data_IF_433998387177
#
_entry.id   IF_433998387177
#
_cell.length_a   1.000
_cell.length_b   1.000
_cell.length_c   1.000
_cell.angle_alpha   90.00
_cell.angle_beta   90.00
_cell.angle_gamma   90.00
#
_symmetry.space_group_name_H-M   'P 1'
#
loop_
_entity.id
_entity.type
_entity.pdbx_description
1 polymer ?
#
# COMPACT_ATOMS: atom_id res chain seq x y z
N UNK A 1 -1.99 -11.36 2.85
CA UNK A 1 -1.94 -10.99 4.57
C UNK A 1 -0.52 -11.14 4.87
N UNK A 2 -0.21 -10.04 6.12
CA UNK A 2 0.61 -10.33 7.03
C UNK A 2 0.78 -10.44 8.28
N UNK A 3 1.17 -10.80 9.26
CA UNK A 3 0.52 -10.84 10.27
C UNK A 3 1.70 -9.89 11.82
N UNK A 4 0.48 -9.40 12.09
CA UNK A 4 0.67 -8.37 13.44
C UNK A 4 0.50 -8.80 14.58
N UNK A 5 1.78 -8.78 15.60
CA UNK A 5 1.33 -8.49 16.91
C UNK A 5 2.01 -7.25 17.84
N UNK A 6 0.67 -6.39 17.93
CA UNK A 6 0.18 -5.39 18.93
C UNK A 6 -0.30 -5.14 19.91
N UNK A 7 -0.23 -4.85 21.23
CA UNK A 7 -0.70 -4.90 22.65
C UNK A 7 -2.08 -4.23 22.42
N UNK A 8 -2.80 -4.71 23.11
CA UNK A 8 -4.52 -4.48 23.50
C UNK A 8 -4.07 -3.38 24.25
N UNK A 9 -5.40 -2.80 24.83
CA UNK A 9 -5.89 -2.05 26.15
C UNK A 9 -5.14 -1.92 27.56
N UNK A 10 -5.54 -3.60 27.51
CA UNK A 10 -4.79 -4.62 28.30
C UNK A 10 -3.53 -4.42 28.71
N UNK A 11 -2.53 -4.74 27.81
CA UNK A 11 -1.33 -4.22 27.36
C UNK A 11 -1.21 -6.03 27.12
N UNK A 12 -1.83 -7.34 26.51
CA UNK A 12 -1.78 -8.46 25.95
C UNK A 12 -1.81 -8.17 24.24
N UNK A 13 -0.48 -8.41 24.07
CA UNK A 13 0.33 -8.64 22.76
C UNK A 13 -1.29 -9.69 21.78
N UNK A 14 -2.37 -9.26 21.38
CA UNK A 14 -3.06 -9.29 20.18
C UNK A 14 -2.30 -10.00 18.59
N UNK A 15 -2.90 -10.64 18.48
CA UNK A 15 -2.63 -11.15 16.83
C UNK A 15 -3.29 -10.20 15.89
N UNK A 16 -2.81 -9.70 15.14
CA UNK A 16 -3.65 -9.12 13.73
C UNK A 16 -3.50 -9.67 12.72
N UNK A 17 -4.18 -9.84 11.85
CA UNK A 17 -3.93 -9.59 10.26
C UNK A 17 -4.09 -8.46 9.66
N UNK A 18 -3.34 -8.45 9.00
CA UNK A 18 -3.50 -7.13 7.51
C UNK A 18 -3.45 -7.70 6.53
N UNK A 19 -4.24 -7.23 5.51
CA UNK A 19 -4.66 -8.11 4.13
C UNK A 19 -4.14 -6.90 3.43
N UNK A 20 -3.78 -7.13 1.96
CA UNK A 20 -3.20 -6.46 0.73
C UNK A 20 -4.33 -6.51 -0.47
N UNK A 21 -5.06 -5.84 -0.57
CA UNK A 21 -6.26 -6.21 -1.68
C UNK A 21 -6.09 -6.89 -2.97
N UNK A 22 -5.15 -6.30 -3.50
CA UNK A 22 -4.22 -6.93 -4.58
C UNK A 22 -2.79 -7.72 -4.37
N UNK A 23 -2.83 -9.10 -5.20
CA UNK A 23 -0.87 -9.20 -5.28
C UNK A 23 -0.63 -9.73 -7.18
N UNK A 24 -0.67 -8.83 -7.90
CA UNK A 24 -0.33 -9.25 -9.06
C UNK A 24 1.21 -9.57 -9.32
N UNK A 25 1.11 -10.49 -10.54
CA UNK A 25 2.35 -11.25 -10.96
C UNK A 25 2.13 -11.34 -12.66
N UNK A 26 3.55 -10.99 -13.10
CA UNK A 26 3.87 -10.73 -14.55
C UNK A 26 5.26 -11.41 -14.64
N UNK A 27 5.54 -12.32 -14.96
CA UNK A 27 6.61 -12.84 -15.21
C UNK A 27 7.47 -12.71 -14.35
N UNK A 28 8.65 -11.95 -14.16
CA UNK A 28 9.37 -11.90 -12.81
C UNK A 28 9.03 -10.52 -12.18
N UNK A 29 8.45 -9.64 -11.87
CA UNK A 29 7.18 -8.84 -12.06
C UNK A 29 6.11 -8.72 -10.62
N UNK A 30 6.30 -8.53 -9.35
CA UNK A 30 5.39 -8.29 -8.56
C UNK A 30 5.04 -6.99 -8.12
N UNK A 31 3.66 -6.95 -7.91
CA UNK A 31 2.64 -5.53 -7.75
C UNK A 31 1.61 -6.13 -6.44
N UNK A 32 2.46 -5.37 -5.19
CA UNK A 32 1.33 -5.39 -4.09
C UNK A 32 0.63 -4.18 -3.64
N UNK A 33 -0.86 -4.03 -4.09
CA UNK A 33 -1.52 -2.94 -4.61
C UNK A 33 -2.51 -2.96 -3.15
N UNK A 34 -2.56 -1.61 -2.31
CA UNK A 34 -3.77 -1.34 -1.67
C UNK A 34 -4.41 0.04 -2.17
N UNK A 35 -5.75 0.15 -2.44
CA UNK A 35 -7.09 0.82 -2.98
C UNK A 35 -7.19 1.43 -1.40
N UNK A 36 -7.15 2.61 -1.36
CA UNK A 36 -7.72 3.76 -0.29
C UNK A 36 -8.66 4.96 -0.76
N UNK A 37 -10.02 5.54 -0.65
CA UNK A 37 -10.51 6.38 -0.80
C UNK A 37 -9.58 7.58 -0.86
N UNK A 38 -9.34 8.10 0.46
CA UNK A 38 -8.09 9.39 0.42
C UNK A 38 -7.36 8.74 1.70
N UNK A 39 -5.87 9.59 1.43
CA UNK A 39 -5.15 9.50 2.48
C UNK A 39 -4.89 11.38 3.20
N UNK A 40 -5.52 11.59 3.59
CA UNK A 40 -5.46 13.17 3.82
C UNK A 40 -4.42 13.57 5.32
N UNK A 41 -4.45 12.70 6.21
CA UNK A 41 -3.77 12.79 7.34
C UNK A 41 -2.43 11.53 7.61
N UNK A 42 -1.27 11.84 8.33
CA UNK A 42 -0.51 10.83 8.53
C UNK A 42 -0.65 9.61 9.30
N UNK A 43 -1.81 9.71 10.03
CA UNK A 43 -2.41 8.56 10.75
C UNK A 43 -2.74 7.99 9.63
N UNK A 44 -4.11 8.10 8.37
CA UNK A 44 -4.23 7.40 7.56
C UNK A 44 -3.10 6.95 6.30
N UNK A 45 -2.46 7.61 5.93
CA UNK A 45 -1.21 7.10 5.58
C UNK A 45 -0.40 6.03 6.36
N UNK A 46 0.02 5.95 7.87
CA UNK A 46 0.29 4.73 8.15
C UNK A 46 -0.83 3.44 8.15
N UNK A 47 -2.07 3.59 8.55
CA UNK A 47 -3.07 3.03 8.63
C UNK A 47 -2.63 2.09 7.13
N UNK A 48 -3.07 2.98 6.09
CA UNK A 48 -3.00 2.24 4.69
C UNK A 48 -2.04 1.97 4.18
N UNK A 49 -0.73 2.63 4.24
CA UNK A 49 0.54 1.87 3.94
C UNK A 49 0.89 0.32 4.88
N UNK A 50 0.31 0.03 6.07
CA UNK A 50 0.76 -0.65 7.17
C UNK A 50 0.91 -2.25 6.59
N UNK A 51 -0.18 -2.79 5.73
CA UNK A 51 0.24 -4.76 5.21
C UNK A 51 1.44 -4.04 4.69
N UNK A 52 1.42 -3.05 3.61
CA UNK A 52 2.56 -2.74 2.41
C UNK A 52 3.75 -2.96 2.93
N UNK A 53 4.38 -1.87 4.25
CA UNK A 53 5.69 -1.66 5.37
C UNK A 53 6.25 -3.12 5.37
N UNK A 54 5.35 -4.23 5.95
CA UNK A 54 5.48 -5.30 6.67
C UNK A 54 5.64 -6.55 5.88
N UNK A 55 5.77 -6.25 4.32
CA UNK A 55 5.80 -7.21 3.03
C UNK A 55 7.72 -7.09 3.47
N UNK A 56 8.85 -7.58 3.46
CA UNK A 56 10.08 -7.79 3.78
C UNK A 56 10.70 -8.08 2.44
N UNK A 57 10.20 -7.49 1.61
CA UNK A 57 10.84 -8.14 -0.36
C UNK A 57 10.88 -6.50 -1.03
N UNK A 58 11.17 -6.74 -2.15
CA UNK A 58 11.88 -5.68 -2.83
C UNK A 58 11.10 -5.38 -3.75
N UNK A 59 10.02 -5.71 -4.23
CA UNK A 59 8.76 -5.71 -4.97
C UNK A 59 7.73 -4.51 -5.10
N UNK A 60 7.44 -4.02 -6.51
CA UNK A 60 6.82 -2.64 -6.22
C UNK A 60 5.30 -2.62 -5.33
N UNK A 61 5.36 -1.68 -4.70
CA UNK A 61 4.10 -1.28 -3.67
C UNK A 61 3.65 0.21 -3.96
N UNK A 62 2.48 -0.37 -4.21
CA UNK A 62 1.24 0.93 -4.46
C UNK A 62 0.44 0.58 -3.91
N UNK A 63 -0.18 1.96 -3.26
CA UNK A 63 -1.40 3.00 -2.93
C UNK A 63 -1.61 3.90 -4.30
N UNK A 64 -3.39 2.99 -5.11
CA UNK A 64 -3.93 3.63 -5.30
C UNK A 64 -5.66 4.66 -4.52
N UNK A 65 -5.40 5.90 -4.76
CA UNK A 65 -6.48 6.52 -4.33
C UNK A 65 -7.42 7.19 -5.01
N UNK A 66 -8.55 7.34 -4.39
CA UNK A 66 -9.60 7.96 -5.85
C UNK A 66 -8.92 9.69 -6.40
N UNK A 67 -8.19 10.46 -5.26
CA UNK A 67 -8.42 12.17 -5.90
C UNK A 67 -6.99 12.44 -6.79
N UNK A 68 -7.05 13.19 -7.57
CA UNK A 68 -6.51 13.30 -8.71
C UNK A 68 -5.16 13.76 -8.04
N UNK A 69 -3.99 13.33 -8.10
CA UNK A 69 -2.67 13.45 -7.74
C UNK A 69 -1.74 13.39 -8.54
N UNK A 70 -0.85 13.99 -8.46
CA UNK A 70 0.44 13.62 -9.32
C UNK A 70 1.18 12.53 -8.76
N UNK A 71 1.47 11.13 -9.29
CA UNK A 71 2.06 9.84 -8.48
C UNK A 71 3.36 10.65 -7.76
N UNK A 72 3.88 9.83 -6.76
CA UNK A 72 4.62 10.42 -5.69
C UNK A 72 5.21 9.20 -5.08
N UNK A 73 6.18 8.37 -4.88
CA UNK A 73 6.76 7.79 -4.09
C UNK A 73 7.64 8.66 -2.52
N UNK A 74 7.29 7.47 -1.59
CA UNK A 74 7.71 8.09 -0.21
C UNK A 74 8.82 7.28 0.06
N UNK A 75 9.71 7.58 1.24
CA UNK A 75 11.49 7.11 2.03
C UNK A 75 11.11 5.80 1.48
N UNK A 76 9.74 5.06 2.32
CA UNK A 76 9.89 3.54 1.64
C UNK A 76 9.63 2.62 0.60
N UNK A 77 9.58 3.65 -0.24
CA UNK A 77 9.59 2.99 -1.93
C UNK A 77 7.96 3.23 -2.11
N UNK A 78 7.29 3.27 -1.39
CA UNK A 78 5.48 2.92 -1.43
C UNK A 78 5.05 4.06 -2.72
N UNK A 79 4.79 3.46 -3.81
CA UNK A 79 3.94 4.56 -4.86
C UNK A 79 2.81 4.85 -4.75
N UNK A 80 2.32 6.03 -4.79
CA UNK A 80 0.76 6.67 -4.33
C UNK A 80 0.53 7.12 -5.80
N UNK A 81 -0.41 6.70 -6.00
CA UNK A 81 -1.21 7.27 -7.67
C UNK A 81 -3.02 7.46 -8.04
N UNK A 82 -3.27 8.32 -8.48
CA UNK A 82 -4.48 8.86 -9.02
C UNK A 82 -5.35 7.60 -9.36
N UNK A 83 -6.66 7.24 -9.38
CA UNK A 83 -7.45 5.86 -9.94
C UNK A 83 -7.46 6.23 -11.67
N UNK A 84 -7.35 8.12 -11.80
CA UNK A 84 -7.49 8.12 -13.18
C UNK A 84 -6.03 7.44 -13.73
N UNK A 85 -5.22 8.64 -13.08
CA UNK A 85 -3.40 8.16 -13.91
C UNK A 85 -3.77 6.36 -14.04
N UNK A 86 -3.64 5.69 -13.04
CA UNK A 86 -3.36 4.20 -12.91
C UNK A 86 -4.67 3.17 -13.83
N UNK A 87 -5.99 3.88 -14.41
CA UNK A 87 -6.57 3.71 -15.41
C UNK A 87 -5.97 3.69 -16.58
N UNK A 88 -5.44 5.33 -16.60
CA UNK A 88 -5.65 5.63 -18.27
C UNK A 88 -4.28 5.64 -19.05
N UNK A 89 -3.42 5.81 -17.91
CA UNK A 89 -1.76 5.38 -18.72
C UNK A 89 -1.65 3.98 -18.53
N UNK A 90 -1.00 3.84 -19.52
CA UNK A 90 -0.50 2.08 -19.28
C UNK A 90 1.03 2.12 -19.46
N UNK A 91 1.70 3.35 -18.62
CA UNK A 91 2.91 3.35 -18.29
C UNK A 91 3.21 3.96 -16.53
N UNK A 92 1.66 4.07 -16.12
CA UNK A 92 1.16 4.28 -15.09
C UNK A 92 2.17 3.89 -13.84
N UNK A 93 3.12 3.09 -14.25
CA UNK A 93 3.78 2.24 -13.27
C UNK A 93 5.23 2.07 -13.28
N UNK A 94 5.47 2.86 -14.37
CA UNK A 94 7.19 2.64 -14.67
C UNK A 94 7.98 3.83 -14.15
N UNK A 95 7.63 4.70 -13.08
CA UNK A 95 7.80 5.96 -12.38
C UNK A 95 8.86 5.16 -11.29
#
# INVERSE_FOLDING_TARGET
>A
MVEVREPDKSGKLIRKQLEVDFVVNQGSQRYYIQSAFAMPTLEKEAQESASLLRIKDSFKKIIIVKDDIKPKRNEDGILTIGLKDFLLDKNSLNY
#
